data_IF_200822516516
#
_entry.id   IF_200822516516
#
_cell.length_a   1.000
_cell.length_b   1.000
_cell.length_c   1.000
_cell.angle_alpha   90.00
_cell.angle_beta   90.00
_cell.angle_gamma   90.00
#
_symmetry.space_group_name_H-M   'P 1'
#
loop_
_entity.id
_entity.type
_entity.pdbx_description
1 polymer ?
#
# COMPACT_ATOMS: atom_id res chain seq x y z
N UNK A 1 -3.07 2.63 11.75
CA UNK A 1 -3.82 3.00 12.03
C UNK A 1 -4.08 1.96 13.36
N UNK A 2 -4.15 1.14 13.63
CA UNK A 2 -4.66 -0.19 14.60
C UNK A 2 -3.81 0.55 15.71
N UNK A 3 -2.34 0.45 15.66
CA UNK A 3 -1.33 0.86 16.77
C UNK A 3 -1.85 2.27 17.04
N UNK A 4 -2.02 3.34 16.58
CA UNK A 4 -1.92 4.41 17.05
C UNK A 4 -3.37 4.39 17.82
N UNK A 5 -5.06 3.98 17.54
CA UNK A 5 -6.05 3.94 18.13
C UNK A 5 -5.71 2.67 19.35
N UNK A 6 -4.88 1.48 19.00
CA UNK A 6 -4.88 0.88 20.65
C UNK A 6 -3.72 1.68 21.78
N UNK A 7 -3.34 2.79 21.05
CA UNK A 7 -2.71 3.51 22.39
C UNK A 7 -3.39 5.14 22.93
N UNK A 8 -4.41 4.99 22.40
CA UNK A 8 -5.80 5.88 22.85
C UNK A 8 -5.83 5.74 24.12
N UNK A 9 -6.31 6.75 25.17
CA UNK A 9 -6.74 6.35 26.77
C UNK A 9 -8.19 5.55 26.17
N UNK A 10 -8.63 4.63 26.93
CA UNK A 10 -9.50 3.60 26.90
C UNK A 10 -10.83 4.66 27.19
N UNK A 11 -11.09 5.99 27.73
CA UNK A 11 -11.88 6.74 28.19
C UNK A 11 -12.21 7.83 26.55
N UNK A 12 -11.77 7.61 26.17
CA UNK A 12 -11.58 8.32 24.99
C UNK A 12 -12.76 7.88 24.38
N UNK A 13 -13.67 8.78 23.77
CA UNK A 13 -14.47 8.56 22.46
C UNK A 13 -13.95 8.63 20.96
N UNK A 14 -14.15 7.58 20.43
CA UNK A 14 -13.39 7.37 19.23
C UNK A 14 -14.65 6.72 18.31
N UNK A 15 -15.19 7.64 17.11
CA UNK A 15 -15.67 6.75 16.11
C UNK A 15 -14.84 6.90 14.97
N UNK A 16 -14.15 5.83 14.45
CA UNK A 16 -13.53 5.55 13.51
C UNK A 16 -13.53 5.71 12.20
N UNK A 17 -13.76 5.23 10.89
CA UNK A 17 -14.53 4.25 9.90
C UNK A 17 -13.01 4.70 9.30
N UNK A 18 -12.24 3.00 8.89
CA UNK A 18 -11.25 3.26 8.08
C UNK A 18 -11.29 2.32 6.99
N UNK A 19 -11.05 2.49 5.52
CA UNK A 19 -11.66 2.42 4.41
C UNK A 19 -9.94 2.14 3.36
N UNK A 20 -10.00 0.94 3.00
CA UNK A 20 -9.14 0.71 1.97
C UNK A 20 -9.21 0.82 0.79
N UNK A 21 -8.91 1.25 -0.27
CA UNK A 21 -9.39 1.99 -1.97
C UNK A 21 -8.23 2.38 -2.46
N UNK A 22 -8.14 2.57 -3.86
CA UNK A 22 -7.59 3.34 -4.80
C UNK A 22 -7.25 4.59 -4.37
N UNK A 23 -5.39 4.76 -4.71
CA UNK A 23 -5.01 6.77 -4.60
C UNK A 23 -6.09 7.58 -4.99
N UNK A 24 -6.66 7.55 -6.21
CA UNK A 24 -7.67 8.56 -6.92
C UNK A 24 -8.99 8.30 -6.10
N UNK A 25 -9.78 7.01 -5.52
CA UNK A 25 -11.10 7.09 -5.00
C UNK A 25 -10.72 7.79 -3.69
N UNK A 26 -9.26 7.60 -3.13
CA UNK A 26 -9.36 8.44 -1.91
C UNK A 26 -9.00 10.10 -1.87
N UNK A 27 -8.40 10.58 -3.07
CA UNK A 27 -9.04 11.90 -3.15
C UNK A 27 -10.37 12.22 -3.74
N UNK A 28 -11.24 11.73 -4.13
CA UNK A 28 -11.97 11.74 -4.34
C UNK A 28 -13.10 12.13 -3.05
N UNK A 29 -12.93 10.98 -2.58
CA UNK A 29 -13.42 11.06 -0.57
C UNK A 29 -13.25 12.04 0.11
N UNK A 30 -11.82 12.77 0.36
CA UNK A 30 -11.04 13.27 0.54
C UNK A 30 -11.73 14.75 -0.16
N UNK A 31 -11.95 14.83 -1.16
CA UNK A 31 -12.24 16.35 -1.89
C UNK A 31 -13.82 16.70 -1.96
N UNK A 32 -14.61 15.33 -1.67
CA UNK A 32 -16.02 15.36 -0.92
C UNK A 32 -16.56 15.96 0.23
N UNK A 33 -15.35 15.53 0.94
CA UNK A 33 -15.90 15.44 2.69
C UNK A 33 -15.89 14.18 2.82
N UNK A 34 -16.09 13.10 2.49
CA UNK A 34 -16.65 11.72 3.06
C UNK A 34 -15.39 10.86 4.00
N UNK A 35 -14.38 11.52 3.53
CA UNK A 35 -12.79 10.95 4.68
C UNK A 35 -12.36 12.48 4.80
N UNK A 36 -11.53 12.66 5.67
CA UNK A 36 -11.19 13.77 6.46
C UNK A 36 -9.75 13.45 6.51
N UNK A 37 -8.95 11.94 6.48
CA UNK A 37 -7.56 12.22 6.50
C UNK A 37 -7.14 10.82 5.29
N UNK A 38 -6.12 11.32 4.45
CA UNK A 38 -6.07 9.97 3.44
C UNK A 38 -4.51 9.85 3.20
N UNK A 39 -3.78 8.30 3.41
CA UNK A 39 -2.11 7.96 2.68
C UNK A 39 -3.16 7.20 1.72
N UNK A 40 -2.44 7.91 0.28
CA UNK A 40 -2.12 7.54 -0.99
C UNK A 40 -0.53 7.34 -1.25
N UNK A 41 -1.00 5.57 -1.68
CA UNK A 41 0.31 5.33 -2.08
C UNK A 41 0.36 5.12 -3.81
N UNK A 42 1.23 5.44 -4.38
CA UNK A 42 1.45 5.65 -6.16
C UNK A 42 2.72 5.30 -6.33
N UNK A 43 3.00 4.80 -7.80
CA UNK A 43 4.65 4.71 -8.15
C UNK A 43 5.11 6.37 -8.29
N UNK A 44 6.47 6.37 -8.53
CA UNK A 44 6.84 8.20 -8.18
C UNK A 44 6.71 8.96 -9.86
N UNK A 45 6.70 7.83 -10.71
CA UNK A 45 6.28 8.23 -12.33
C UNK A 45 5.16 9.10 -12.11
N UNK A 46 3.80 8.73 -11.10
CA UNK A 46 2.36 9.68 -11.14
C UNK A 46 2.45 10.84 -9.90
N UNK A 47 3.48 11.45 -9.19
CA UNK A 47 4.06 12.33 -8.57
C UNK A 47 3.86 13.32 -9.40
N UNK A 48 3.63 13.88 -10.42
CA UNK A 48 3.58 15.06 -10.72
C UNK A 48 2.02 15.50 -10.73
N UNK A 49 1.45 13.77 -11.54
CA UNK A 49 -0.06 13.87 -11.92
C UNK A 49 -1.25 13.87 -10.45
N UNK A 50 -0.47 13.38 -8.82
CA UNK A 50 -1.00 13.42 -7.65
C UNK A 50 -0.72 14.90 -7.34
N UNK A 51 0.11 15.23 -7.19
CA UNK A 51 0.44 16.74 -6.80
C UNK A 51 -0.60 17.84 -7.42
N UNK A 52 -1.02 17.95 -8.99
CA UNK A 52 -1.60 18.66 -9.73
C UNK A 52 -3.40 17.83 -8.95
N UNK A 53 -3.38 17.08 -9.01
CA UNK A 53 -5.02 16.82 -8.72
C UNK A 53 -5.06 16.81 -7.00
N UNK A 54 -4.03 16.62 -6.35
CA UNK A 54 -4.45 17.24 -4.91
C UNK A 54 -4.56 19.19 -5.12
N UNK A 55 -3.74 19.19 -5.67
CA UNK A 55 -3.70 20.89 -5.51
C UNK A 55 -4.81 21.48 -6.00
N UNK A 56 -5.50 20.65 -7.38
CA UNK A 56 -6.85 21.32 -8.03
C UNK A 56 -8.14 20.88 -7.06
N UNK A 57 -7.52 20.22 -5.99
CA UNK A 57 -9.26 19.80 -5.13
C UNK A 57 -9.15 20.64 -3.93
N UNK A 58 -8.20 21.46 -3.88
CA UNK A 58 -7.76 22.18 -2.43
C UNK A 58 -7.17 21.31 -1.46
N UNK A 59 -6.56 20.20 -1.68
CA UNK A 59 -6.16 19.23 -0.78
C UNK A 59 -4.42 19.57 -0.37
N UNK A 60 -4.24 19.45 0.82
CA UNK A 60 -2.63 19.07 0.73
C UNK A 60 -1.82 17.92 0.42
N UNK A 61 -0.71 17.79 0.25
CA UNK A 61 0.03 16.59 -0.28
C UNK A 61 1.49 16.55 0.25
N UNK A 62 1.45 15.79 1.29
CA UNK A 62 2.87 15.67 1.96
C UNK A 62 3.41 13.96 2.02
N UNK A 63 4.63 14.77 1.40
CA UNK A 63 5.32 12.99 1.03
C UNK A 63 6.25 12.87 2.54
N UNK A 64 5.60 11.22 2.95
CA UNK A 64 6.32 10.56 3.72
C UNK A 64 7.29 9.90 3.50
N UNK A 65 7.34 8.59 2.68
CA UNK A 65 8.26 8.40 2.13
C UNK A 65 8.37 7.69 0.83
N UNK A 66 9.55 6.94 0.44
CA UNK A 66 9.72 6.37 -0.66
C UNK A 66 10.13 5.07 -0.29
N UNK A 67 10.15 4.13 -1.41
CA UNK A 67 10.65 2.77 -1.06
C UNK A 67 10.15 1.40 -2.59
N UNK A 68 11.17 0.69 -2.56
CA UNK A 68 10.68 -0.32 -3.41
C UNK A 68 9.83 -1.52 -2.75
N UNK A 69 8.83 -1.83 -3.58
CA UNK A 69 8.29 -3.20 -2.90
C UNK A 69 9.26 -4.73 -3.29
N UNK A 70 8.88 -4.97 -2.12
CA UNK A 70 9.75 -6.69 -1.88
C UNK A 70 8.87 -7.56 -2.24
N UNK A 71 9.12 -8.69 -2.79
CA UNK A 71 8.69 -10.05 -3.26
C UNK A 71 8.31 -11.35 -2.25
N UNK A 72 7.00 -10.80 -2.16
CA UNK A 72 6.50 -11.45 -1.12
C UNK A 72 6.09 -12.74 -1.28
N UNK A 73 6.11 -13.50 -0.67
CA UNK A 73 5.70 -15.35 -0.70
C UNK A 73 5.41 -16.02 0.85
N UNK A 74 4.75 -17.07 0.36
CA UNK A 74 5.28 -18.38 1.71
C UNK A 74 6.47 -18.91 2.12
N UNK A 75 6.66 -19.07 3.10
CA UNK A 75 8.19 -19.84 3.58
C UNK A 75 8.25 -21.28 2.75
N UNK A 76 7.10 -21.61 2.80
CA UNK A 76 7.70 -22.82 1.56
C UNK A 76 7.84 -22.49 0.21
N UNK A 77 7.63 -21.44 -0.33
CA UNK A 77 8.16 -21.08 -1.83
C UNK A 77 9.50 -21.25 -2.06
N UNK A 78 9.64 -22.24 -3.33
CA UNK A 78 11.43 -22.49 -3.89
C UNK A 78 11.80 -21.46 -3.74
N UNK A 79 11.99 -20.05 -4.20
CA UNK A 79 12.52 -19.14 -3.77
C UNK A 79 12.70 -18.68 -2.27
N UNK A 80 11.89 -19.30 -1.19
CA UNK A 80 12.21 -18.50 -0.04
C UNK A 80 13.47 -18.59 0.63
N UNK A 81 14.10 -19.15 0.75
CA UNK A 81 15.64 -19.61 1.18
C UNK A 81 16.49 -18.43 0.21
N UNK A 82 16.30 -17.97 -0.09
CA UNK A 82 17.27 -16.79 -1.38
C UNK A 82 17.52 -15.20 -0.15
N UNK A 83 18.35 -14.82 -0.47
CA UNK A 83 18.68 -13.59 0.00
C UNK A 83 18.07 -12.15 -0.84
N UNK A 84 17.93 -12.46 -2.23
CA UNK A 84 17.01 -11.62 -3.21
C UNK A 84 16.70 -12.35 -4.20
N UNK A 85 15.09 -11.89 -5.19
CA UNK A 85 15.19 -12.81 -6.35
C UNK A 85 15.56 -11.67 -7.37
N UNK A 86 15.30 -11.88 -8.72
CA UNK A 86 15.37 -11.01 -9.84
C UNK A 86 13.84 -11.50 -10.24
N UNK A 87 13.51 -10.49 -11.25
CA UNK A 87 12.24 -10.52 -12.03
C UNK A 87 12.29 -12.15 -12.52
N UNK A 88 13.02 -11.56 -13.71
CA UNK A 88 13.18 -13.17 -14.40
C UNK A 88 12.52 -14.44 -13.95
N UNK A 89 13.31 -14.75 -12.69
CA UNK A 89 12.98 -16.16 -11.26
C UNK A 89 11.67 -15.98 -11.32
N UNK A 90 10.79 -15.17 -11.37
CA UNK A 90 9.36 -14.73 -11.20
C UNK A 90 8.31 -14.96 -12.47
N UNK A 91 8.97 -14.82 -13.54
CA UNK A 91 8.70 -15.34 -14.77
C UNK A 91 7.63 -16.80 -15.17
N UNK A 92 6.52 -16.61 -15.41
CA UNK A 92 5.81 -17.83 -15.64
C UNK A 92 4.38 -18.44 -14.10
N UNK A 93 4.95 -17.83 -12.81
CA UNK A 93 4.31 -17.89 -11.33
C UNK A 93 3.42 -17.24 -10.99
N UNK A 94 2.12 -17.44 -10.47
CA UNK A 94 1.31 -16.80 -10.13
C UNK A 94 1.21 -15.42 -9.46
N UNK A 95 1.34 -14.32 -9.85
CA UNK A 95 1.03 -12.85 -9.40
C UNK A 95 -0.32 -12.29 -8.75
N UNK A 96 -0.23 -12.73 -7.65
CA UNK A 96 -1.57 -11.66 -6.91
C UNK A 96 -0.71 -10.56 -6.65
N UNK A 97 -1.78 -9.55 -7.39
CA UNK A 97 -1.50 -8.34 -7.37
C UNK A 97 -2.73 -7.50 -6.94
N UNK A 98 -2.14 -6.44 -5.68
CA UNK A 98 -2.94 -5.63 -5.38
C UNK A 98 -4.02 -4.95 -6.07
N UNK A 99 -5.05 -4.41 -6.49
CA UNK A 99 -5.46 -3.69 -6.48
C UNK A 99 -7.17 -4.11 -8.21
N UNK A 100 -7.89 -3.31 -8.64
CA UNK A 100 -8.34 -3.51 -9.72
C UNK A 100 -7.25 -3.16 -10.91
N UNK A 101 -7.33 -3.72 -12.00
CA UNK A 101 -6.86 -3.65 -13.19
C UNK A 101 -7.01 -2.44 -13.79
N UNK A 102 -6.05 -1.05 -13.39
CA UNK A 102 -5.76 0.26 -14.36
C UNK A 102 -4.94 -0.10 -15.67
N UNK A 103 -5.86 -0.63 -16.30
CA UNK A 103 -4.95 -1.23 -17.62
C UNK A 103 -4.90 0.70 -18.42
N UNK A 104 -4.22 0.93 -18.20
CA UNK A 104 -3.89 2.14 -19.85
C UNK A 104 -4.31 1.44 -21.03
N UNK A 105 -5.02 2.50 -21.47
CA UNK A 105 -5.40 1.56 -22.67
C UNK A 105 -4.37 2.30 -23.81
N UNK A 106 -3.64 1.05 -24.34
CA UNK A 106 -2.67 1.52 -25.37
C UNK A 106 -1.44 0.74 -25.32
N UNK A 107 -0.85 0.50 -23.81
CA UNK A 107 -0.02 -0.10 -23.63
C UNK A 107 0.24 -1.88 -24.37
N UNK A 108 1.12 -2.18 -24.73
CA UNK A 108 1.55 -3.85 -25.51
C UNK A 108 0.90 -4.57 -24.27
N UNK A 109 -0.11 -5.71 -24.74
CA UNK A 109 -0.16 -6.81 -23.63
C UNK A 109 1.22 -7.22 -23.19
N UNK A 110 1.58 -7.34 -21.79
CA UNK A 110 2.82 -7.90 -21.57
C UNK A 110 2.28 -9.62 -21.42
N UNK A 111 3.31 -10.37 -21.85
CA UNK A 111 3.16 -11.97 -22.06
C UNK A 111 2.39 -12.34 -21.25
N UNK A 112 0.93 -12.99 -21.23
CA UNK A 112 0.25 -13.78 -20.58
C UNK A 112 0.54 -14.28 -19.24
N UNK A 113 1.02 -13.49 -18.05
CA UNK A 113 1.37 -13.83 -16.92
C UNK A 113 0.01 -13.97 -16.06
N UNK A 114 -0.03 -15.45 -15.11
CA UNK A 114 -1.01 -15.74 -14.44
C UNK A 114 -1.09 -14.38 -13.00
N UNK A 115 -2.02 -13.37 -13.70
CA UNK A 115 -2.44 -12.66 -12.85
C UNK A 115 -3.23 -12.30 -11.59
N UNK A 116 -3.52 -12.77 -10.65
CA UNK A 116 -4.74 -12.48 -9.59
C UNK A 116 -4.80 -11.57 -9.12
N UNK A 117 -5.87 -10.53 -9.37
CA UNK A 117 -6.32 -9.34 -8.96
C UNK A 117 -7.17 -9.62 -7.33
N UNK A 118 -6.80 -9.03 -6.18
CA UNK A 118 -7.52 -8.55 -5.13
C UNK A 118 -7.47 -7.25 -4.40
N UNK A 119 -8.61 -6.51 -3.93
CA UNK A 119 -8.52 -5.48 -3.41
C UNK A 119 -7.85 -5.92 -1.80
N UNK A 120 -8.87 -6.92 -1.34
CA UNK A 120 -8.79 -7.29 0.07
C UNK A 120 -7.07 -7.76 0.38
N UNK A 121 -6.93 -7.15 1.91
CA UNK A 121 -5.82 -7.38 2.22
C UNK A 121 -5.25 -9.13 2.72
N UNK A 122 -6.88 -9.18 3.42
CA UNK A 122 -6.61 -10.72 4.09
C UNK A 122 -6.94 -11.90 3.02
N UNK A 123 -7.68 -12.06 2.17
CA UNK A 123 -8.07 -12.40 0.68
C UNK A 123 -6.27 -12.66 -0.06
N UNK A 124 -5.66 -11.44 -0.12
CA UNK A 124 -4.50 -11.39 -0.44
C UNK A 124 -3.32 -12.80 0.06
N UNK A 125 -3.72 -12.72 1.46
CA UNK A 125 -2.45 -13.56 2.03
C UNK A 125 -3.24 -14.72 2.22
N UNK A 126 -4.71 -14.89 2.14
CA UNK A 126 -5.00 -16.10 1.79
C UNK A 126 -4.64 -16.84 0.62
N UNK A 127 -4.54 -16.39 -0.58
CA UNK A 127 -4.11 -16.26 -1.77
C UNK A 127 -2.63 -16.96 -1.39
N UNK A 128 -1.85 -16.20 -1.00
CA UNK A 128 -0.29 -16.38 -1.06
C UNK A 128 0.01 -17.77 -0.25
N UNK A 129 -1.20 -18.28 0.91
CA UNK A 129 -1.08 -19.65 1.33
C UNK A 129 -1.45 -20.52 0.60
N UNK A 130 -2.23 -20.23 -0.11
CA UNK A 130 -3.53 -21.33 -0.91
C UNK A 130 -2.81 -21.66 -2.15
N UNK A 131 -2.20 -20.49 -2.77
CA UNK A 131 -2.15 -20.76 -4.11
C UNK A 131 0.21 -21.20 -4.72
N UNK A 132 0.17 -22.76 -4.86
CA UNK A 132 1.33 -23.03 -4.88
C UNK A 132 2.35 -21.76 -5.61
N UNK A 133 3.63 -21.81 -5.14
CA UNK A 133 4.67 -21.19 -6.06
C UNK A 133 3.74 -19.33 -6.27
N UNK A 134 3.08 -19.11 -5.56
CA UNK A 134 2.24 -17.41 -5.88
C UNK A 134 3.15 -16.67 -4.67
N UNK A 135 3.31 -15.53 -5.33
CA UNK A 135 4.41 -14.05 -4.74
C UNK A 135 3.16 -12.85 -5.31
N UNK A 136 3.51 -11.74 -4.22
CA UNK A 136 2.97 -10.60 -4.33
C UNK A 136 4.49 -9.52 -4.65
N UNK A 137 4.18 -8.59 -5.13
CA UNK A 137 5.03 -7.46 -4.53
C UNK A 137 4.06 -6.41 -3.75
N UNK A 138 4.75 -6.35 -2.86
CA UNK A 138 4.09 -5.32 -1.26
C UNK A 138 5.14 -4.47 -0.96
N UNK A 139 4.68 -3.51 -0.38
CA UNK A 139 5.50 -2.68 0.69
C UNK A 139 6.35 -3.97 2.04
N UNK A 140 6.98 -3.09 2.79
CA UNK A 140 7.69 -3.92 3.84
C UNK A 140 6.02 -4.19 5.10
N UNK A 141 6.02 -5.24 4.95
CA UNK A 141 4.84 -5.62 5.91
C UNK A 141 5.49 -5.92 7.67
N UNK A 142 5.08 -5.51 8.56
CA UNK A 142 5.15 -5.89 10.18
C UNK A 142 6.09 -7.15 9.78
N UNK A 143 6.87 -7.84 11.28
CA UNK A 143 7.32 -8.57 11.02
C UNK A 143 6.22 -9.29 11.99
N UNK A 144 5.29 -9.39 12.74
CA UNK A 144 4.05 -10.12 13.59
C UNK A 144 3.29 -10.51 12.56
N UNK A 145 3.04 -9.78 11.20
CA UNK A 145 2.34 -10.38 10.24
C UNK A 145 3.00 -11.26 9.43
N UNK A 146 4.38 -10.94 8.94
CA UNK A 146 5.00 -11.91 8.40
C UNK A 146 5.08 -13.54 8.82
N UNK A 147 5.45 -13.42 10.63
CA UNK A 147 5.18 -14.71 11.24
C UNK A 147 3.56 -15.25 11.04
N UNK A 148 2.24 -14.56 11.41
CA UNK A 148 0.90 -15.02 11.20
C UNK A 148 0.84 -15.44 10.06
N UNK A 149 1.47 -14.90 9.00
CA UNK A 149 0.78 -15.67 7.89
C UNK A 149 2.03 -16.40 6.87
N UNK A 150 3.30 -17.24 7.86
CA UNK A 150 3.91 -17.99 6.94
C UNK A 150 4.54 -17.34 6.13
N UNK A 151 5.28 -15.83 6.15
CA UNK A 151 5.45 -15.58 4.64
C UNK A 151 6.96 -14.93 5.08
N UNK A 152 7.74 -14.40 3.72
CA UNK A 152 9.14 -14.34 3.89
C UNK A 152 9.05 -12.93 2.74
N UNK A 153 9.74 -12.14 2.63
CA UNK A 153 9.59 -10.99 2.38
C UNK A 153 11.71 -10.78 1.52
N UNK A 154 11.56 -10.45 0.46
CA UNK A 154 12.82 -10.59 -0.24
C UNK A 154 13.06 -9.35 -1.03
N UNK A 155 14.32 -8.43 -1.19
CA UNK A 155 14.37 -7.83 -1.93
C UNK A 155 14.59 -8.45 -3.92
N UNK A 156 13.88 -7.89 -4.29
CA UNK A 156 13.67 -7.74 -6.00
C UNK A 156 14.79 -6.72 -6.69
N UNK A 157 16.51 -7.56 -6.81
CA UNK A 157 17.50 -6.84 -7.30
C UNK A 157 17.62 -5.80 -8.25
N UNK A 158 16.46 -6.46 -9.03
CA UNK A 158 16.14 -5.87 -10.13
C UNK A 158 15.28 -4.62 -10.76
N UNK A 159 14.15 -4.72 -9.13
CA UNK A 159 13.37 -3.52 -9.53
C UNK A 159 13.88 -2.38 -9.82
N UNK A 160 13.38 -1.54 -10.57
CA UNK A 160 13.76 -0.38 -10.07
C UNK A 160 12.50 0.75 -9.95
N UNK A 161 11.05 0.05 -9.98
CA UNK A 161 9.80 0.76 -9.27
C UNK A 161 10.22 1.19 -8.07
N UNK A 162 9.86 2.40 -7.91
CA UNK A 162 10.15 3.41 -6.48
C UNK A 162 8.56 3.79 -6.35
N UNK A 163 8.30 3.71 -5.37
CA UNK A 163 6.75 4.00 -4.78
C UNK A 163 6.78 5.26 -3.61
N UNK A 164 5.67 5.90 -3.62
CA UNK A 164 5.53 6.87 -2.90
C UNK A 164 4.68 7.06 -1.71
N UNK A 165 4.43 6.87 -0.57
CA UNK A 165 3.46 7.53 -0.34
C UNK A 165 3.62 9.22 0.67
N UNK A 166 1.92 9.10 0.51
CA UNK A 166 2.15 11.12 0.56
C UNK A 166 1.02 11.14 1.73
N UNK A 167 0.61 11.84 2.89
CA UNK A 167 -0.33 12.30 3.26
C UNK A 167 -1.02 13.41 2.94
N UNK A 168 -2.01 12.90 2.93
CA UNK A 168 -3.38 14.14 2.07
C UNK A 168 -4.55 14.44 2.57
N UNK A 169 -5.01 15.87 3.26
CA UNK A 169 -6.44 15.96 3.54
C UNK A 169 -6.73 17.36 3.25
N UNK A 170 -7.45 17.92 3.27
CA UNK A 170 -8.22 19.09 2.89
C UNK A 170 -7.55 20.15 3.78
N UNK A 171 -7.05 21.26 2.78
CA UNK A 171 -6.08 22.31 3.62
C UNK A 171 -7.12 23.31 4.51
N UNK A 172 -8.52 23.58 4.64
CA UNK A 172 -8.86 23.84 5.64
C UNK A 172 -9.77 23.19 6.12
N UNK A 173 -8.95 22.00 6.74
CA UNK A 173 -9.61 21.23 7.68
C UNK A 173 -9.20 21.40 9.05
N UNK A 174 -10.00 21.82 9.93
CA UNK A 174 -9.66 22.26 11.30
C UNK A 174 -9.53 20.39 11.94
N UNK A 175 -8.54 19.79 12.37
CA UNK A 175 -8.08 18.34 12.66
C UNK A 175 -8.77 18.76 14.10
N UNK A 176 -9.22 17.31 14.77
CA UNK A 176 -9.68 17.15 16.22
C UNK A 176 -8.11 16.97 16.47
N UNK A 177 -7.99 16.77 17.85
CA UNK A 177 -6.51 16.31 18.75
C UNK A 177 -6.38 14.77 18.43
N UNK A 178 -7.70 14.10 18.04
CA UNK A 178 -6.69 12.69 17.96
C UNK A 178 -6.44 12.59 16.59
N UNK A 179 -6.83 13.44 15.64
CA UNK A 179 -6.72 13.66 14.19
C UNK A 179 -5.36 14.23 14.15
N UNK A 180 -4.93 15.30 14.50
CA UNK A 180 -3.72 15.99 14.78
C UNK A 180 -2.84 14.77 15.62
N UNK A 181 -2.65 14.04 16.01
CA UNK A 181 -2.33 13.45 16.87
C UNK A 181 -2.24 11.87 15.95
N UNK A 182 -2.68 11.22 15.11
CA UNK A 182 -2.72 10.54 14.34
C UNK A 182 -2.19 10.80 13.23
N UNK A 183 -2.49 11.88 12.37
CA UNK A 183 -1.30 12.71 11.64
C UNK A 183 0.28 13.07 12.03
N UNK A 184 0.53 13.37 13.64
CA UNK A 184 1.63 12.97 14.27
C UNK A 184 2.77 11.92 14.01
N UNK A 185 1.66 10.94 14.44
CA UNK A 185 1.72 9.41 14.48
C UNK A 185 2.41 8.95 13.23
N UNK A 186 1.72 9.17 12.02
CA UNK A 186 2.13 8.83 10.90
C UNK A 186 3.62 9.14 10.09
N UNK A 187 3.42 10.44 10.58
CA UNK A 187 4.88 11.03 10.45
C UNK A 187 5.96 10.55 11.02
N UNK A 188 5.67 10.32 11.99
CA UNK A 188 6.96 9.74 12.89
C UNK A 188 7.25 7.66 12.58
N UNK A 189 6.17 7.60 12.31
CA UNK A 189 6.38 5.77 11.89
C UNK A 189 6.32 5.65 9.92
N UNK A 190 6.64 6.32 9.32
CA UNK A 190 6.76 7.08 8.28
C UNK A 190 6.98 5.50 7.32
N UNK A 191 8.27 4.51 7.83
CA UNK A 191 8.84 2.98 7.91
C UNK A 191 7.49 1.97 7.54
N UNK A 192 6.65 2.35 7.87
CA UNK A 192 5.39 1.62 7.80
C UNK A 192 3.82 1.96 7.63
N UNK A 193 4.02 2.74 6.59
CA UNK A 193 2.80 3.56 6.18
C UNK A 193 3.20 3.51 4.79
#
# INVERSE_FOLDING_TARGET
TAQYLAGLPQAEPVDAVIRECHARTALETLASGETEIGVIRFRSEYRDYFDEQTSARGLSFELLSKYHYLVTMNQSHPLAGRSSVLRAELDGLPEIVHGDVFRVQGKPEEPVRRKIYCVDRLAQMTLLETIPDSYMLAPAIPEHCIQRWNLVQLPCSDNQSLYLNALVYHKQYAMSEIESGFVQFVREHKAFV
#
